data_IF_143065363394
#
_entry.id   IF_143065363394
#
_cell.length_a   1.000
_cell.length_b   1.000
_cell.length_c   1.000
_cell.angle_alpha   90.00
_cell.angle_beta   90.00
_cell.angle_gamma   90.00
#
_symmetry.space_group_name_H-M   'P 1'
#
loop_
_entity.id
_entity.type
_entity.pdbx_description
1 polymer ?
#
# COMPACT_ATOMS: atom_id res chain seq x y z
N UNK A 1 13.31 -15.31 -0.37
CA UNK A 1 11.67 -15.61 -0.32
C UNK A 1 11.11 -13.90 -0.31
N UNK A 2 10.01 -14.40 -1.29
CA UNK A 2 9.19 -12.88 -1.21
C UNK A 2 8.50 -12.84 -0.33
N UNK A 3 8.83 -11.44 0.12
CA UNK A 3 7.80 -10.79 1.41
C UNK A 3 6.83 -9.99 1.05
N UNK A 4 5.19 -10.18 1.94
CA UNK A 4 4.21 -9.93 1.59
C UNK A 4 3.95 -8.69 2.06
N UNK A 5 2.84 -7.49 2.23
CA UNK A 5 2.39 -6.57 3.16
C UNK A 5 1.29 -5.96 2.28
N UNK A 6 0.87 -5.14 3.45
CA UNK A 6 -0.56 -4.37 2.76
C UNK A 6 0.13 -2.92 3.60
N UNK A 7 0.11 -2.31 2.59
CA UNK A 7 0.47 -0.42 2.86
C UNK A 7 -0.93 0.56 2.94
N UNK A 8 -0.84 1.46 4.22
CA UNK A 8 -1.50 2.65 4.14
C UNK A 8 -1.61 3.32 3.29
N UNK A 9 -2.03 3.63 1.63
CA UNK A 9 -1.63 4.90 1.33
C UNK A 9 -2.95 6.26 1.35
N UNK A 10 -2.16 7.32 1.05
CA UNK A 10 -3.17 8.45 0.67
C UNK A 10 -4.48 8.13 -0.33
N UNK A 11 -5.41 9.13 0.10
CA UNK A 11 -6.20 9.57 -1.26
C UNK A 11 -5.62 9.97 -2.68
N UNK A 12 -6.29 9.21 -3.93
CA UNK A 12 -5.90 8.99 -4.92
C UNK A 12 -4.69 8.71 -5.69
N UNK A 13 -4.12 7.29 -4.90
CA UNK A 13 -3.13 6.66 -5.77
C UNK A 13 -3.32 6.36 -7.59
N UNK A 14 -2.34 6.80 -7.64
CA UNK A 14 -2.55 6.93 -9.45
C UNK A 14 -1.80 5.86 -10.01
N UNK A 15 -1.41 5.06 -9.68
CA UNK A 15 -0.42 3.39 -10.37
C UNK A 15 0.85 4.43 -9.57
N UNK A 16 1.45 5.06 -8.97
CA UNK A 16 2.62 5.49 -8.85
C UNK A 16 3.81 4.98 -8.99
N UNK A 17 4.81 5.41 -9.38
CA UNK A 17 6.17 4.47 -9.44
C UNK A 17 7.04 4.72 -8.25
N UNK A 18 6.55 4.98 -7.07
CA UNK A 18 6.97 5.33 -5.95
C UNK A 18 5.95 5.17 -4.94
N UNK A 19 6.42 4.50 -3.49
CA UNK A 19 5.01 4.69 -2.04
C UNK A 19 5.81 5.09 -0.99
N UNK A 20 5.49 5.89 -0.60
CA UNK A 20 5.56 6.78 0.25
C UNK A 20 5.40 6.09 2.09
N UNK A 21 6.51 6.77 2.41
CA UNK A 21 6.43 6.39 4.18
C UNK A 21 7.21 7.29 4.61
N UNK A 22 6.72 7.94 6.19
CA UNK A 22 6.81 8.50 7.05
C UNK A 22 8.44 8.27 7.30
N UNK A 23 9.69 9.02 7.94
CA UNK A 23 10.80 9.08 8.36
C UNK A 23 10.67 7.34 9.28
N UNK A 24 9.51 7.41 10.35
CA UNK A 24 9.64 6.61 11.46
C UNK A 24 9.44 5.23 10.66
N UNK A 25 8.32 5.14 9.65
CA UNK A 25 8.29 3.96 9.28
C UNK A 25 9.18 3.34 8.18
N UNK A 26 9.92 3.97 7.47
CA UNK A 26 11.30 3.76 6.15
C UNK A 26 12.52 3.37 7.25
N UNK A 27 12.64 3.77 8.60
CA UNK A 27 13.59 3.17 9.58
C UNK A 27 13.23 1.48 9.94
N UNK A 28 12.13 1.54 10.24
CA UNK A 28 11.39 0.69 10.71
C UNK A 28 10.81 -0.61 10.33
N UNK A 29 11.18 -0.23 8.76
CA UNK A 29 10.45 -1.34 7.84
C UNK A 29 11.55 -1.49 6.67
N UNK A 30 12.82 -0.74 6.71
CA UNK A 30 13.59 -0.85 5.31
C UNK A 30 14.58 -2.73 5.58
N UNK A 31 14.65 -3.53 6.36
CA UNK A 31 14.59 -4.42 6.25
C UNK A 31 13.94 -5.29 5.72
N UNK A 32 12.54 -5.03 5.63
CA UNK A 32 11.18 -5.80 5.90
C UNK A 32 10.72 -5.48 4.37
N UNK A 33 11.46 -4.40 3.68
CA UNK A 33 11.17 -4.06 2.30
C UNK A 33 12.13 -4.03 1.08
N UNK A 34 12.77 -5.35 0.92
CA UNK A 34 13.96 -5.82 -0.04
C UNK A 34 13.04 -5.64 -1.41
N UNK A 35 13.85 -5.54 -2.45
CA UNK A 35 13.13 -5.71 -3.89
C UNK A 35 12.28 -7.35 -3.93
N UNK A 36 11.61 -7.36 -5.17
CA UNK A 36 10.59 -8.64 -4.80
C UNK A 36 9.57 -8.20 -3.80
N UNK A 37 9.26 -7.71 -2.85
CA UNK A 37 8.32 -7.38 -1.44
C UNK A 37 7.24 -7.36 -2.44
N UNK A 38 6.45 -8.05 -2.48
CA UNK A 38 4.84 -7.49 -2.77
C UNK A 38 3.84 -6.58 -1.98
N UNK A 39 3.29 -5.42 -2.21
CA UNK A 39 2.78 -4.70 -1.35
C UNK A 39 0.84 -4.53 -1.69
N UNK A 40 0.12 -4.94 -1.63
CA UNK A 40 -1.02 -4.43 -1.29
C UNK A 40 -1.11 -3.06 -1.24
N UNK A 41 -2.10 -2.43 -1.99
CA UNK A 41 -2.41 -1.06 -1.86
C UNK A 41 -3.25 -0.31 -1.10
N UNK A 42 -3.51 -0.05 0.45
CA UNK A 42 -5.06 -0.05 0.91
C UNK A 42 -4.98 1.57 0.88
N UNK A 43 -6.25 2.47 0.63
CA UNK A 43 -6.50 3.59 0.40
C UNK A 43 -7.18 3.95 1.87
N UNK A 44 -6.82 4.90 2.73
CA UNK A 44 -7.33 4.80 4.08
C UNK A 44 -8.84 5.93 3.89
N UNK A 45 -8.46 7.17 2.86
CA UNK A 45 -9.83 8.12 3.10
C UNK A 45 -9.00 8.08 1.26
N UNK A 46 -10.32 8.24 0.40
CA UNK A 46 -10.29 8.91 -0.90
C UNK A 46 -11.32 10.11 -1.06
N UNK A 47 -11.26 10.85 -1.38
CA UNK A 47 -12.53 12.17 -1.76
C UNK A 47 -12.03 12.42 -3.31
N UNK A 48 -12.57 12.37 -4.51
CA UNK A 48 -12.81 12.77 -5.78
C UNK A 48 -12.63 13.71 -5.31
N UNK A 49 -12.03 14.80 -6.00
CA UNK A 49 -11.78 16.38 -5.73
C UNK A 49 -13.28 16.65 -6.36
N UNK A 50 -13.33 17.50 -5.73
CA UNK A 50 -14.94 18.52 -5.71
C UNK A 50 -16.59 17.24 -5.10
N UNK A 51 -15.92 16.10 -4.81
CA UNK A 51 -17.20 15.21 -3.61
C UNK A 51 -17.35 15.59 -2.24
N UNK A 52 -19.12 15.72 -1.52
CA UNK A 52 -19.16 15.73 -0.14
C UNK A 52 -18.75 14.14 -0.03
N UNK A 53 -18.81 13.00 -0.26
CA UNK A 53 -18.71 11.71 -0.43
C UNK A 53 -17.73 11.49 1.01
N UNK A 54 -18.57 10.38 1.90
CA UNK A 54 -16.71 10.43 2.98
C UNK A 54 -16.30 9.01 1.46
N UNK A 55 -14.88 9.46 1.64
CA UNK A 55 -14.26 8.31 0.49
C UNK A 55 -13.77 7.07 0.87
N UNK A 56 -14.36 6.18 -0.06
CA UNK A 56 -14.48 4.71 0.14
C UNK A 56 -12.70 4.33 0.94
N UNK A 57 -12.71 3.61 1.80
CA UNK A 57 -11.32 2.81 2.15
C UNK A 57 -11.85 1.88 1.66
N UNK A 58 -10.34 1.12 1.03
CA UNK A 58 -10.63 -0.12 0.14
C UNK A 58 -8.79 -0.69 0.03
N UNK A 59 -8.80 -1.67 -0.86
CA UNK A 59 -7.45 -2.05 -1.46
C UNK A 59 -8.07 -1.68 -2.75
N UNK A 60 -6.90 -1.00 -3.36
CA UNK A 60 -7.11 -0.59 -4.72
C UNK A 60 -6.02 -1.08 -5.76
N UNK A 61 -4.76 -1.45 -5.12
CA UNK A 61 -4.17 -2.05 -6.22
C UNK A 61 -2.88 -3.16 -5.83
N UNK A 62 -1.84 -3.06 -6.54
CA UNK A 62 -0.25 -4.40 -5.99
C UNK A 62 0.52 -3.81 -6.68
N UNK A 63 1.34 -3.90 -5.72
CA UNK A 63 2.87 -3.21 -6.19
C UNK A 63 3.78 -4.48 -5.77
N UNK A 64 5.12 -4.09 -6.41
CA UNK A 64 6.68 -4.88 -6.24
C UNK A 64 7.78 -3.92 -6.38
N UNK A 65 7.89 -4.05 -4.66
CA UNK A 65 8.99 -3.01 -4.55
C UNK A 65 10.37 -3.59 -5.31
N UNK A 66 10.95 -2.44 -6.17
CA UNK A 66 12.23 -2.36 -7.28
C UNK A 66 13.54 -2.28 -6.56
N UNK A 67 13.57 -1.62 -5.81
CA UNK A 67 14.67 -1.29 -5.02
C UNK A 67 14.67 -0.31 -3.99
N UNK A 68 15.71 0.20 -3.22
CA UNK A 68 15.59 0.76 -2.14
C UNK A 68 15.22 2.01 -1.82
N UNK A 69 14.91 2.61 -0.60
CA UNK A 69 14.42 3.32 -0.40
C UNK A 69 15.54 5.08 -0.95
N UNK A 70 17.26 4.51 -0.92
CA UNK A 70 17.85 5.15 -1.58
C UNK A 70 17.75 5.62 -3.31
N UNK A 71 17.13 4.23 -3.64
CA UNK A 71 16.91 4.74 -5.06
C UNK A 71 15.70 5.43 -5.13
N UNK A 72 14.72 5.12 -4.14
CA UNK A 72 13.24 6.00 -4.24
C UNK A 72 13.77 7.23 -4.50
N UNK A 73 14.48 7.89 -3.66
CA UNK A 73 14.82 9.04 -3.24
C UNK A 73 15.90 9.82 -4.31
N UNK A 74 16.49 8.97 -5.42
CA UNK A 74 16.66 9.31 -6.89
C UNK A 74 15.55 9.85 -7.64
N UNK A 75 14.25 9.38 -7.63
CA UNK A 75 13.09 9.12 -8.80
C UNK A 75 12.34 9.67 -8.29
N UNK A 76 12.07 9.89 -6.85
CA UNK A 76 10.91 11.28 -6.04
C UNK A 76 10.83 12.31 -7.04
N UNK A 77 9.52 12.36 -6.79
CA UNK A 77 8.69 13.57 -7.63
C UNK A 77 8.84 14.70 -6.70
N UNK A 78 9.03 16.05 -6.86
CA UNK A 78 9.29 17.38 -6.60
C UNK A 78 8.31 17.68 -5.76
N UNK A 79 6.94 17.29 -5.79
CA UNK A 79 5.46 17.77 -4.95
C UNK A 79 5.11 16.52 -4.03
N UNK A 80 6.10 15.39 -4.02
CA UNK A 80 6.21 14.31 -2.77
C UNK A 80 6.38 14.70 -1.63
N UNK A 81 5.37 14.77 -0.85
CA UNK A 81 5.06 15.28 0.35
C UNK A 81 5.97 13.93 1.51
N UNK A 82 5.82 12.76 1.15
CA UNK A 82 6.78 11.72 2.35
C UNK A 82 7.62 12.17 2.32
N UNK A 83 8.25 11.54 3.52
CA UNK A 83 9.73 12.15 4.26
C UNK A 83 10.71 10.92 3.06
N UNK A 84 10.20 9.63 2.98
CA UNK A 84 11.12 8.94 2.06
C UNK A 84 10.19 7.57 1.51
N UNK A 85 10.85 7.51 0.12
CA UNK A 85 9.74 6.57 -0.91
C UNK A 85 10.60 5.34 -1.32
N UNK A 86 9.99 4.62 -1.49
CA UNK A 86 10.86 3.26 -2.35
C UNK A 86 9.69 2.98 -3.82
N UNK A 87 10.91 2.57 -4.48
CA UNK A 87 10.31 2.40 -6.15
C UNK A 87 9.77 1.10 -6.06
N UNK A 88 8.72 1.38 -7.37
CA UNK A 88 8.00 0.18 -7.03
C UNK A 88 7.44 0.20 -8.84
N UNK A 89 7.04 -1.77 -9.22
CA UNK A 89 6.20 -1.74 -10.39
C UNK A 89 5.02 -1.69 -9.86
N UNK A 90 4.07 -1.14 -10.79
CA UNK A 90 2.48 -1.81 -10.80
C UNK A 90 2.66 -2.87 -11.18
N UNK A 91 1.70 -4.14 -10.07
CA UNK A 91 1.63 -5.39 -10.60
C UNK A 91 -0.02 -5.62 -11.34
N UNK A 92 -0.74 -4.64 -10.06
CA UNK A 92 -2.24 -4.61 -10.43
C UNK A 92 -2.72 -3.26 -10.52
N UNK A 93 -3.16 -2.79 -11.49
CA UNK A 93 -3.94 -1.42 -11.42
C UNK A 93 -4.81 -0.95 -10.72
N UNK A 94 -5.05 -0.11 -10.49
CA UNK A 94 -6.17 0.36 -10.13
C UNK A 94 -7.45 0.03 -10.79
N UNK A 95 -7.47 0.41 -12.53
CA UNK A 95 -8.24 0.38 -12.96
C UNK A 95 -9.00 -1.02 -12.86
N UNK A 96 -7.77 -2.06 -12.57
CA UNK A 96 -8.01 -3.63 -12.62
C UNK A 96 -8.70 -4.42 -11.66
N UNK A 97 -8.39 -3.83 -10.87
CA UNK A 97 -9.32 -4.16 -9.40
C UNK A 97 -10.36 -4.23 -8.89
N UNK A 98 -11.44 -4.68 -8.49
CA UNK A 98 -12.22 -4.76 -7.72
C UNK A 98 -11.55 -4.22 -6.10
N UNK A 99 -12.39 -3.48 -5.56
CA UNK A 99 -11.80 -2.64 -4.54
C UNK A 99 -12.71 -3.63 -3.20
N UNK A 100 -11.70 -3.55 -2.81
CA UNK A 100 -12.35 -4.62 -1.42
C UNK A 100 -12.35 -3.89 -0.07
N UNK A 101 -13.84 -3.97 0.54
CA UNK A 101 -13.69 -2.84 1.85
C UNK A 101 -13.31 -3.45 3.19
N UNK A 102 -12.92 -2.43 3.75
CA UNK A 102 -12.46 -2.76 5.27
C UNK A 102 -12.64 -4.00 6.02
N UNK A 103 -14.14 -4.42 6.07
CA UNK A 103 -14.69 -5.57 6.80
C UNK A 103 -13.96 -6.55 6.05
N UNK A 104 -14.43 -6.66 4.88
CA UNK A 104 -13.75 -7.71 4.23
C UNK A 104 -11.98 -8.06 4.69
N UNK A 105 -11.12 -6.84 3.96
CA UNK A 105 -9.47 -7.07 4.89
C UNK A 105 -9.33 -7.25 6.30
N UNK A 106 -10.52 -7.25 7.33
CA UNK A 106 -10.28 -7.59 8.57
C UNK A 106 -10.45 -8.92 8.93
N UNK A 107 -11.56 -9.31 8.41
CA UNK A 107 -11.62 -10.76 8.48
C UNK A 107 -11.07 -11.42 7.97
N UNK A 108 -10.57 -11.78 6.73
CA UNK A 108 -8.97 -11.84 6.29
C UNK A 108 -7.95 -11.39 6.98
N UNK A 109 -8.02 -10.84 7.64
CA UNK A 109 -6.37 -10.74 8.73
C UNK A 109 -6.88 -11.23 9.93
N UNK A 110 -8.24 -11.51 10.39
CA UNK A 110 -8.59 -11.45 11.54
C UNK A 110 -7.86 -11.05 12.61
N UNK A 111 -8.14 -9.36 12.13
CA UNK A 111 -8.01 -8.58 13.44
C UNK A 111 -8.91 -7.03 13.15
N UNK A 112 -9.85 -7.09 13.83
CA UNK A 112 -10.75 -6.34 13.82
C UNK A 112 -10.28 -5.01 13.78
N UNK A 113 -9.65 -4.63 14.16
CA UNK A 113 -8.48 -3.08 15.24
C UNK A 113 -7.85 -2.27 13.84
N UNK A 114 -7.50 -3.45 12.55
CA UNK A 114 -6.88 -3.18 11.32
C UNK A 114 -7.41 -1.74 11.38
N UNK A 115 -6.80 -1.01 10.15
CA UNK A 115 -5.52 0.06 10.27
C UNK A 115 -5.30 0.07 12.10
N UNK A 116 -4.26 -0.14 12.88
CA UNK A 116 -4.00 0.75 14.27
C UNK A 116 -3.67 2.15 13.99
N UNK A 117 -3.86 3.18 14.81
CA UNK A 117 -3.51 4.06 14.55
C UNK A 117 -1.96 4.41 14.13
N UNK A 118 -1.12 4.98 13.29
CA UNK A 118 0.08 5.33 12.89
C UNK A 118 0.69 4.28 12.23
N UNK A 119 -0.08 3.01 12.26
CA UNK A 119 0.18 2.03 11.18
C UNK A 119 0.41 2.79 9.84
N UNK A 120 1.25 1.93 9.16
CA UNK A 120 1.60 2.69 7.24
C UNK A 120 1.50 1.23 6.84
N UNK A 121 2.42 -0.08 7.60
CA UNK A 121 2.70 -1.08 7.08
C UNK A 121 2.23 -2.13 7.82
N UNK A 122 2.21 -3.13 7.19
CA UNK A 122 1.51 -4.71 7.92
C UNK A 122 2.27 -5.83 7.06
N UNK A 123 2.95 -6.57 7.68
CA UNK A 123 3.82 -7.52 6.51
C UNK A 123 2.05 -8.45 6.97
N UNK A 124 2.05 -9.89 5.74
CA UNK A 124 1.18 -10.62 5.44
C UNK A 124 2.14 -12.00 5.54
N UNK A 125 1.31 -12.65 5.98
CA UNK A 125 1.38 -14.09 5.72
C UNK A 125 0.77 -14.65 3.91
N UNK A 126 1.64 -15.60 3.29
CA UNK A 126 0.98 -15.89 2.53
C UNK A 126 -0.19 -16.11 2.01
N UNK A 127 -0.59 -16.92 3.28
CA UNK A 127 -2.38 -16.71 3.09
C UNK A 127 -3.33 -15.99 3.09
N UNK A 128 -2.87 -15.16 3.90
CA UNK A 128 -3.58 -13.98 3.81
C UNK A 128 -3.23 -12.66 2.76
N UNK A 129 -2.37 -12.74 2.19
CA UNK A 129 -1.60 -12.48 1.11
C UNK A 129 -2.60 -12.72 -0.40
N UNK A 130 -2.82 -14.10 -0.57
CA UNK A 130 -3.47 -14.91 -1.36
C UNK A 130 -4.33 -14.61 -1.47
N UNK A 131 -5.38 -14.74 -0.19
CA UNK A 131 -6.86 -14.48 -0.13
C UNK A 131 -7.52 -13.22 -0.68
N UNK A 132 -6.64 -12.05 0.05
CA UNK A 132 -6.91 -10.80 -0.53
C UNK A 132 -6.37 -10.17 -2.22
N UNK A 133 -5.60 -10.87 -2.50
CA UNK A 133 -5.56 -10.87 -4.20
C UNK A 133 -6.48 -11.93 -4.76
N UNK A 134 -6.97 -12.92 -4.49
CA UNK A 134 -8.21 -13.29 -5.08
C UNK A 134 -9.51 -12.28 -4.83
N UNK A 135 -9.88 -11.73 -3.99
CA UNK A 135 -10.96 -10.96 -3.85
C UNK A 135 -10.69 -9.56 -4.28
N UNK A 136 -9.46 -8.83 -5.06
CA UNK A 136 -9.54 -7.91 -6.18
C UNK A 136 -9.47 -8.48 -7.44
N UNK A 137 -9.77 -9.58 -7.90
CA UNK A 137 -10.40 -10.25 -9.23
C UNK A 137 -8.87 -10.53 -9.82
#
# INVERSE_FOLDING_TARGET
>A
MTTYGIKLVWAGWENDPTIGFSNRASKRWADELPAGTRMLLYETTGKPKGSKAKGTKSLVGEVEVTGTFDDGAKIRAADEQHDAVIPVRVVQKRESVTPVPLDTVREVLKDEQWPRMGESWRPLSDAEYQALVKLMG
#
